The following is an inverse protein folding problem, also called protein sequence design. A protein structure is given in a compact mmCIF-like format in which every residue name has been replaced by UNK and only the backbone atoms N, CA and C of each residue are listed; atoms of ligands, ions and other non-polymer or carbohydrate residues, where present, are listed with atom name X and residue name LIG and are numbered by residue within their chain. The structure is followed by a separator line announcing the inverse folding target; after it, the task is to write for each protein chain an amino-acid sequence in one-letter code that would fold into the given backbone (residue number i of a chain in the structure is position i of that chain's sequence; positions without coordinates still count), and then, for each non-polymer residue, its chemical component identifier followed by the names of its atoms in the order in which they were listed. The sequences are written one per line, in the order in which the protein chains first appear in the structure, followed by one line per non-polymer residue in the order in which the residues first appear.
data_IF_267025709412
#
_entry.id   IF_267025709412
#
_cell.length_a   1.000
_cell.length_b   1.000
_cell.length_c   1.000
_cell.angle_alpha   90.00
_cell.angle_beta   90.00
_cell.angle_gamma   90.00
#
_symmetry.space_group_name_H-M   'P 1'
#
loop_
_entity.id
_entity.type
_entity.pdbx_description
1 polymer ?
#
# COMPACT_ATOMS: atom_id res chain seq x y z
N UNK A 1 41.16 -37.32 26.77
CA UNK A 1 40.60 -36.28 27.42
C UNK A 1 41.09 -34.99 26.19
N UNK A 2 42.39 -34.74 26.62
CA UNK A 2 42.82 -33.27 25.98
C UNK A 2 43.21 -34.12 24.15
N UNK A 3 43.63 -34.92 23.68
CA UNK A 3 43.42 -35.31 22.89
C UNK A 3 42.23 -35.95 21.40
N UNK A 4 41.19 -36.23 21.95
CA UNK A 4 40.15 -36.03 21.85
C UNK A 4 39.42 -33.99 21.23
N UNK A 5 39.79 -33.72 22.53
CA UNK A 5 39.46 -32.10 22.71
C UNK A 5 39.92 -31.38 21.34
N UNK A 6 41.40 -31.46 21.03
CA UNK A 6 42.30 -31.24 20.30
C UNK A 6 41.98 -31.01 18.56
N UNK A 7 41.32 -32.80 18.70
CA UNK A 7 41.01 -33.47 17.25
C UNK A 7 39.53 -32.59 16.96
N UNK A 8 39.14 -32.09 17.81
CA UNK A 8 37.59 -31.74 17.85
C UNK A 8 37.78 -29.81 17.71
N UNK A 9 38.83 -29.72 18.40
CA UNK A 9 39.20 -28.31 17.44
C UNK A 9 39.33 -27.98 15.83
N UNK A 10 38.87 -26.52 15.30
CA UNK A 10 38.63 -26.41 13.84
C UNK A 10 40.68 -25.94 13.81
N UNK A 11 41.04 -26.53 12.82
CA UNK A 11 42.72 -26.22 12.37
C UNK A 11 43.18 -24.69 12.37
N UNK A 12 44.08 -24.11 12.49
CA UNK A 12 44.36 -23.07 12.04
C UNK A 12 43.98 -22.39 10.85
N UNK A 13 44.30 -23.19 10.03
CA UNK A 13 43.50 -23.02 8.22
C UNK A 13 42.34 -23.02 7.70
N UNK A 14 41.51 -24.15 8.98
CA UNK A 14 39.89 -24.08 8.97
C UNK A 14 39.04 -22.63 9.53
N UNK A 15 39.93 -22.31 10.53
CA UNK A 15 39.34 -21.07 11.48
C UNK A 15 40.13 -19.79 10.29
N UNK A 16 41.27 -19.80 10.02
CA UNK A 16 41.66 -18.80 8.65
C UNK A 16 40.53 -18.48 7.76
N UNK A 17 39.92 -19.52 7.19
CA UNK A 17 39.08 -19.46 5.89
C UNK A 17 37.77 -19.12 6.56
N UNK A 18 37.18 -19.47 7.89
CA UNK A 18 36.54 -19.04 8.62
C UNK A 18 36.04 -17.48 8.76
N UNK A 19 36.96 -17.04 8.95
CA UNK A 19 37.17 -15.83 9.30
C UNK A 19 37.23 -14.92 8.16
N UNK A 20 37.92 -15.63 7.06
CA UNK A 20 37.19 -14.52 5.95
C UNK A 20 36.08 -14.75 5.14
N UNK A 21 35.53 -15.93 5.57
CA UNK A 21 34.22 -15.77 4.95
C UNK A 21 32.94 -14.94 5.71
N UNK A 22 33.06 -15.20 7.42
CA UNK A 22 32.67 -14.52 8.29
C UNK A 22 33.13 -12.40 7.77
N UNK A 23 34.21 -12.23 7.52
CA UNK A 23 34.37 -11.04 6.97
C UNK A 23 33.91 -10.66 5.92
N UNK A 24 33.71 -11.48 4.48
CA UNK A 24 32.62 -11.45 3.40
C UNK A 24 31.20 -11.26 3.61
N UNK A 25 30.80 -11.93 4.59
CA UNK A 25 29.30 -12.22 5.04
C UNK A 25 29.25 -10.66 5.93
N UNK A 26 29.91 -9.93 6.79
CA UNK A 26 29.60 -8.94 7.22
C UNK A 26 29.84 -8.05 5.94
N UNK A 27 30.53 -7.38 5.38
CA UNK A 27 30.54 -6.54 4.33
C UNK A 27 29.42 -6.73 3.64
N UNK A 28 29.14 -8.00 3.08
CA UNK A 28 27.83 -7.98 2.35
C UNK A 28 25.91 -7.32 3.40
N UNK A 29 26.36 -8.01 4.26
CA UNK A 29 25.03 -7.14 4.96
C UNK A 29 25.22 -5.73 5.21
N UNK A 30 26.35 -5.15 5.64
CA UNK A 30 26.70 -3.87 5.64
C UNK A 30 25.85 -3.17 4.33
N UNK A 31 26.57 -3.41 2.85
CA UNK A 31 25.96 -2.78 1.81
C UNK A 31 25.05 -2.45 1.66
N UNK A 32 24.09 -3.96 2.05
CA UNK A 32 22.51 -4.48 1.81
C UNK A 32 22.00 -3.47 3.07
N UNK A 33 22.67 -2.88 4.10
CA UNK A 33 21.88 -2.38 5.03
C UNK A 33 21.87 -0.96 4.93
N UNK A 34 23.23 -0.26 4.09
CA UNK A 34 23.49 1.33 3.64
C UNK A 34 22.39 1.18 2.61
N UNK A 35 22.39 0.33 1.62
CA UNK A 35 21.08 0.18 0.60
C UNK A 35 19.98 0.43 1.36
N UNK A 36 19.76 -0.38 2.05
CA UNK A 36 17.74 0.06 2.38
C UNK A 36 18.01 1.15 3.01
N UNK A 37 19.22 1.38 4.08
CA UNK A 37 19.11 3.09 4.49
C UNK A 37 18.83 4.50 3.80
N UNK A 38 19.93 4.20 2.57
CA UNK A 38 19.57 5.27 1.31
C UNK A 38 18.29 5.73 1.10
N UNK A 39 17.80 3.98 0.75
CA UNK A 39 16.22 4.51 0.02
C UNK A 39 15.37 5.41 0.41
N UNK A 40 15.27 6.44 -0.07
CA UNK A 40 14.54 7.14 0.28
C UNK A 40 13.15 7.08 0.51
N UNK A 41 12.13 5.72 0.00
CA UNK A 41 10.88 5.45 0.26
C UNK A 41 10.71 4.42 1.07
N UNK A 42 11.28 5.09 2.64
CA UNK A 42 10.76 4.27 3.92
C UNK A 42 9.44 4.77 4.27
N UNK A 43 8.50 4.10 3.59
CA UNK A 43 6.74 4.15 4.61
C UNK A 43 6.81 3.11 5.80
N UNK A 44 6.60 3.40 6.85
CA UNK A 44 6.10 2.93 7.91
C UNK A 44 5.19 1.72 7.57
N UNK A 45 5.16 0.80 8.70
CA UNK A 45 3.82 -0.30 8.27
C UNK A 45 2.60 0.65 8.62
N UNK A 46 2.96 1.35 9.79
CA UNK A 46 2.12 2.82 10.58
C UNK A 46 1.38 3.28 9.46
N UNK A 47 2.47 3.89 8.98
CA UNK A 47 1.39 5.48 8.00
C UNK A 47 0.82 4.72 6.53
N UNK A 48 1.43 3.35 6.27
CA UNK A 48 0.93 2.35 5.33
C UNK A 48 -0.58 1.99 5.50
N UNK A 49 -0.33 1.86 6.44
CA UNK A 49 -1.97 1.45 7.21
C UNK A 49 -2.88 2.54 7.79
N UNK A 50 -2.31 3.59 7.89
CA UNK A 50 -3.32 4.94 8.17
C UNK A 50 -3.88 5.48 6.60
N UNK A 51 -2.72 5.01 5.43
CA UNK A 51 -3.10 5.53 4.08
C UNK A 51 -4.39 4.31 3.69
N UNK A 52 -3.67 3.48 3.35
CA UNK A 52 -4.77 2.27 3.69
C UNK A 52 -6.38 2.29 3.94
N UNK A 53 -6.38 2.68 5.30
CA UNK A 53 -7.60 2.69 5.95
C UNK A 53 -8.56 4.28 5.73
N UNK A 54 -7.94 4.71 5.30
CA UNK A 54 -8.55 6.07 4.94
C UNK A 54 -8.78 6.08 3.30
N UNK A 55 -7.98 5.42 2.51
CA UNK A 55 -8.39 5.03 1.23
C UNK A 55 -10.05 4.27 1.60
N UNK A 56 -9.38 2.85 1.92
CA UNK A 56 -11.50 2.47 2.40
C UNK A 56 -11.99 3.20 2.71
N UNK A 57 -12.17 4.30 3.62
CA UNK A 57 -13.41 4.79 4.46
C UNK A 57 -13.58 6.14 3.13
N UNK A 58 -12.95 6.45 2.66
CA UNK A 58 -13.08 7.85 1.08
C UNK A 58 -13.80 6.91 0.60
N UNK A 59 -13.28 5.60 -0.19
CA UNK A 59 -14.12 4.55 -0.62
C UNK A 59 -15.68 4.67 -0.37
N UNK A 60 -16.06 3.65 0.61
CA UNK A 60 -16.88 3.27 0.91
C UNK A 60 -17.93 4.60 1.13
N UNK A 61 -17.73 5.91 1.87
CA UNK A 61 -18.41 7.11 1.98
C UNK A 61 -18.42 7.02 0.12
N UNK A 62 -17.99 7.14 -0.49
CA UNK A 62 -18.01 8.20 -1.81
C UNK A 62 -19.25 6.93 -2.17
N UNK A 63 -18.91 6.00 -2.16
CA UNK A 63 -20.31 4.47 -2.86
C UNK A 63 -21.58 5.28 -2.03
N UNK A 64 -22.02 5.39 -0.71
CA UNK A 64 -22.68 5.47 0.18
C UNK A 64 -23.34 6.88 -0.22
N UNK A 65 -22.67 8.03 -0.32
CA UNK A 65 -23.57 9.40 -0.59
C UNK A 65 -23.73 9.37 -2.15
N UNK A 66 -22.90 8.43 -3.65
CA UNK A 66 -23.58 8.27 -4.52
C UNK A 66 -24.71 7.64 -4.63
N UNK A 67 -24.67 6.40 -3.83
CA UNK A 67 -25.75 5.45 -4.03
C UNK A 67 -27.75 6.56 -3.17
N UNK A 68 -27.01 6.89 -1.86
CA UNK A 68 -28.46 8.11 -1.42
C UNK A 68 -28.30 9.36 -2.43
N UNK A 69 -27.51 10.06 -2.92
CA UNK A 69 -28.27 10.91 -4.09
C UNK A 69 -29.03 10.48 -5.19
N UNK A 70 -28.53 8.99 -5.75
CA UNK A 70 -29.02 8.26 -6.51
C UNK A 70 -30.50 8.21 -6.41
N UNK A 71 -30.53 7.53 -5.17
CA UNK A 71 -31.98 7.49 -5.10
C UNK A 71 -32.90 8.62 -4.73
N UNK A 72 -32.52 9.92 -4.03
CA UNK A 72 -33.08 10.90 -4.51
C UNK A 72 -33.47 11.44 -5.49
N UNK A 73 -32.20 11.33 -6.54
CA UNK A 73 -32.43 11.96 -7.61
C UNK A 73 -33.45 10.89 -8.81
N UNK A 74 -33.68 9.79 -8.37
CA UNK A 74 -34.46 8.54 -9.17
C UNK A 74 -36.13 9.43 -8.58
N UNK A 75 -36.64 9.58 -7.16
CA UNK A 75 -37.44 9.77 -6.63
C UNK A 75 -38.09 11.06 -6.99
N UNK A 76 -36.64 11.75 -7.14
CA UNK A 76 -37.50 13.04 -7.75
C UNK A 76 -38.02 12.97 -9.08
N UNK A 77 -37.10 12.80 -9.66
CA UNK A 77 -37.18 12.73 -11.66
C UNK A 77 -38.68 11.74 -11.79
N UNK A 78 -39.31 10.53 -11.36
CA UNK A 78 -40.78 10.33 -11.12
C UNK A 78 -41.83 11.43 -11.37
N UNK A 79 -41.62 12.27 -10.51
CA UNK A 79 -42.54 12.97 -10.99
C UNK A 79 -42.34 14.71 -12.06
N UNK A 80 -41.09 14.46 -12.91
CA UNK A 80 -40.73 15.61 -12.94
C UNK A 80 -41.17 15.39 -14.49
N UNK A 81 -41.31 16.59 -15.13
CA UNK A 81 -41.89 17.35 -16.62
C UNK A 81 -41.13 16.81 -17.33
N UNK A 82 -39.95 17.20 -17.13
CA UNK A 82 -38.44 17.10 -18.32
C UNK A 82 -37.79 16.05 -18.23
N UNK A 83 -37.04 16.27 -18.75
CA UNK A 83 -35.24 15.12 -19.07
C UNK A 83 -34.48 15.08 -17.72
N UNK A 84 -33.87 14.61 -17.17
CA UNK A 84 -33.24 14.19 -16.23
C UNK A 84 -31.81 14.92 -16.91
N UNK A 85 -31.69 15.59 -18.03
CA UNK A 85 -30.48 16.40 -18.51
C UNK A 85 -30.64 17.84 -18.18
N UNK A 86 -31.79 18.12 -18.29
CA UNK A 86 -32.00 19.27 -17.89
C UNK A 86 -32.65 19.60 -16.68
N UNK A 87 -32.92 18.68 -15.83
CA UNK A 87 -33.09 19.10 -14.30
C UNK A 87 -31.65 19.15 -13.64
N UNK A 88 -30.74 18.36 -14.14
CA UNK A 88 -29.25 18.61 -13.72
C UNK A 88 -28.40 19.57 -13.80
N UNK A 89 -29.08 20.24 -15.02
CA UNK A 89 -28.66 21.79 -15.72
C UNK A 89 -29.00 23.04 -14.79
N UNK A 90 -30.51 22.60 -14.66
CA UNK A 90 -31.13 23.58 -13.42
C UNK A 90 -30.82 23.64 -12.57
N UNK A 91 -30.40 22.50 -11.71
CA UNK A 91 -30.20 22.15 -10.43
C UNK A 91 -28.42 22.59 -10.32
N UNK A 92 -28.01 22.64 -11.47
CA UNK A 92 -26.36 22.43 -10.86
C UNK A 92 -25.54 21.07 -10.90
N UNK A 93 -26.22 20.24 -11.03
CA UNK A 93 -25.68 18.63 -10.73
C UNK A 93 -24.72 18.03 -11.51
N UNK A 94 -23.44 17.81 -11.02
CA UNK A 94 -22.80 17.46 -11.68
C UNK A 94 -22.10 15.95 -11.75
N UNK A 95 -22.31 14.90 -12.88
CA UNK A 95 -21.89 13.55 -12.50
C UNK A 95 -20.15 13.30 -12.32
N UNK A 96 -19.99 12.19 -11.33
CA UNK A 96 -18.14 11.72 -11.24
C UNK A 96 -18.11 11.36 -13.23
N UNK A 97 -19.31 10.73 -13.58
CA UNK A 97 -18.77 10.58 -15.47
C UNK A 97 -18.97 11.34 -16.17
N UNK A 98 -19.62 12.44 -15.70
CA UNK A 98 -19.52 13.77 -16.53
C UNK A 98 -17.61 14.49 -16.90
N UNK A 99 -16.87 13.89 -15.45
CA UNK A 99 -15.80 14.29 -15.06
C UNK A 99 -15.09 13.31 -15.55
N UNK A 100 -15.20 11.82 -16.55
CA UNK A 100 -14.26 11.15 -16.23
C UNK A 100 -13.85 10.16 -15.09
N UNK A 101 -14.68 10.13 -14.12
CA UNK A 101 -14.19 9.17 -12.93
C UNK A 101 -15.06 7.93 -12.40
N UNK A 102 -14.37 7.59 -12.28
CA UNK A 102 -14.91 6.08 -12.11
C UNK A 102 -14.73 5.62 -10.61
N UNK A 103 -15.80 4.91 -9.98
CA UNK A 103 -15.88 4.67 -8.84
C UNK A 103 -15.06 2.95 -8.97
N UNK A 104 -13.85 2.87 -8.05
CA UNK A 104 -13.07 1.72 -7.65
C UNK A 104 -14.05 0.43 -7.45
N UNK A 105 -13.82 -0.30 -8.21
CA UNK A 105 -14.56 -1.89 -8.16
C UNK A 105 -13.88 -1.97 -6.39
N UNK A 106 -14.77 -2.89 -5.71
CA UNK A 106 -14.81 -3.84 -4.80
C UNK A 106 -13.90 -4.77 -5.40
N UNK A 107 -12.43 -4.45 -4.30
CA UNK A 107 -11.59 -5.49 -4.75
C UNK A 107 -12.23 -6.34 -3.38
#
# INVERSE_FOLDING_TARGET
PELKDLNSSMTTPEIGGEIEALRKDCASYTEKLERIKSATNHVTPEEKEKVCREQQLSRREWRRRKRMATELLDAILEGYPKSKKQFFEEVGIETDEDHGVVLPATV
#
